data_IF_530383857519
#
_entry.id   IF_530383857519
#
_cell.length_a   1.000
_cell.length_b   1.000
_cell.length_c   1.000
_cell.angle_alpha   90.00
_cell.angle_beta   90.00
_cell.angle_gamma   90.00
#
_symmetry.space_group_name_H-M   'P 1'
#
loop_
_entity.id
_entity.type
_entity.pdbx_description
1 polymer ?
#
# COMPACT_ATOMS: atom_id res chain seq x y z
N UNK A 1 41.25 -7.22 -37.20
CA UNK A 1 40.22 -5.92 -36.36
C UNK A 1 39.01 -6.27 -36.34
N UNK A 2 38.35 -7.38 -37.27
CA UNK A 2 36.67 -7.48 -37.78
C UNK A 2 36.31 -8.05 -36.14
N UNK A 3 36.88 -9.15 -36.45
CA UNK A 3 35.95 -10.76 -35.47
C UNK A 3 36.11 -10.41 -34.16
N UNK A 4 37.41 -9.73 -33.14
CA UNK A 4 37.53 -8.95 -32.06
C UNK A 4 36.04 -7.78 -31.85
N UNK A 5 36.43 -6.70 -32.62
CA UNK A 5 35.15 -5.93 -32.62
C UNK A 5 33.56 -6.43 -32.04
N UNK A 6 33.46 -7.52 -33.46
CA UNK A 6 32.46 -8.16 -33.46
C UNK A 6 31.58 -9.09 -32.03
N UNK A 7 33.11 -9.90 -31.62
CA UNK A 7 32.60 -10.44 -30.17
C UNK A 7 32.53 -9.28 -29.41
N UNK A 8 33.08 -8.20 -29.22
CA UNK A 8 32.90 -6.83 -28.26
C UNK A 8 31.23 -6.73 -28.34
N UNK A 9 30.76 -6.21 -29.61
CA UNK A 9 29.82 -6.08 -29.82
C UNK A 9 28.69 -7.11 -29.27
N UNK A 10 28.41 -7.98 -29.45
CA UNK A 10 27.90 -9.39 -28.81
C UNK A 10 27.59 -9.55 -27.39
N UNK A 11 29.29 -9.61 -26.87
CA UNK A 11 28.80 -9.74 -25.18
C UNK A 11 28.23 -8.13 -24.44
N UNK A 12 28.13 -6.90 -25.02
CA UNK A 12 27.88 -5.98 -24.68
C UNK A 12 26.40 -5.87 -25.00
N UNK A 13 26.19 -6.26 -25.98
CA UNK A 13 24.46 -6.41 -26.31
C UNK A 13 23.95 -7.61 -25.39
N UNK A 14 24.41 -8.61 -25.13
CA UNK A 14 24.00 -9.70 -24.11
C UNK A 14 23.92 -9.50 -22.59
N UNK A 15 25.35 -8.42 -22.19
CA UNK A 15 25.15 -7.90 -21.00
C UNK A 15 24.03 -7.19 -20.92
N UNK A 16 23.88 -5.65 -21.75
CA UNK A 16 22.52 -5.70 -21.40
C UNK A 16 21.31 -5.88 -21.56
N UNK A 17 21.03 -6.69 -22.19
CA UNK A 17 19.78 -7.40 -22.45
C UNK A 17 19.57 -8.49 -21.13
N UNK A 18 20.98 -8.83 -20.30
CA UNK A 18 20.81 -9.41 -19.11
C UNK A 18 20.55 -8.73 -17.96
N UNK A 19 20.75 -7.35 -17.81
CA UNK A 19 20.94 -5.99 -16.80
C UNK A 19 19.26 -5.68 -17.05
N UNK A 20 18.53 -5.54 -18.49
CA UNK A 20 17.17 -5.32 -18.47
C UNK A 20 16.32 -6.47 -17.49
N UNK A 21 16.62 -7.66 -17.92
CA UNK A 21 16.09 -8.34 -17.27
C UNK A 21 16.33 -9.34 -15.76
N UNK A 22 17.61 -8.65 -15.33
CA UNK A 22 17.96 -8.93 -13.86
C UNK A 22 17.41 -7.88 -13.00
N UNK A 23 16.79 -6.87 -13.67
CA UNK A 23 16.00 -6.16 -12.93
C UNK A 23 14.42 -6.74 -12.37
N UNK A 24 14.68 -7.39 -11.02
CA UNK A 24 13.75 -7.46 -10.04
C UNK A 24 13.18 -6.02 -9.95
N UNK A 25 11.88 -5.77 -10.31
CA UNK A 25 10.58 -5.26 -9.56
C UNK A 25 10.19 -5.46 -9.00
N UNK A 26 10.39 -5.93 -7.36
CA UNK A 26 9.91 -6.49 -6.34
C UNK A 26 8.18 -5.15 -6.90
N UNK A 27 7.67 -5.84 -7.36
CA UNK A 27 6.47 -4.94 -8.23
C UNK A 27 5.03 -5.39 -7.92
N UNK A 28 4.07 -5.00 -8.10
CA UNK A 28 2.54 -5.11 -8.23
C UNK A 28 1.90 -5.09 -9.36
N UNK A 29 0.77 -5.34 -9.62
CA UNK A 29 0.50 -5.18 -10.74
C UNK A 29 -0.76 -4.00 -10.66
N UNK A 30 -1.55 -4.42 -10.23
CA UNK A 30 -2.61 -3.34 -9.74
C UNK A 30 -3.23 -2.32 -8.44
N UNK A 31 -3.79 -1.73 -7.68
CA UNK A 31 -4.26 -1.45 -6.23
C UNK A 31 -5.41 -2.00 -6.32
N UNK A 32 -5.78 -2.72 -5.09
CA UNK A 32 -7.11 -2.97 -4.70
C UNK A 32 -7.38 -1.96 -3.62
N UNK A 33 -8.72 -1.10 -3.99
CA UNK A 33 -9.15 -0.27 -2.79
C UNK A 33 -10.48 -0.97 -2.44
N UNK A 34 -10.27 -1.12 -1.44
CA UNK A 34 -11.23 -2.11 -0.67
C UNK A 34 -12.08 -1.23 0.64
N UNK A 35 -13.05 -1.63 0.76
CA UNK A 35 -14.28 -0.71 2.02
C UNK A 35 -15.12 -1.83 2.66
N UNK A 36 -15.59 -1.54 3.91
CA UNK A 36 -16.12 -2.83 5.00
C UNK A 36 -17.06 -1.85 5.14
N UNK A 37 -18.47 -2.24 5.05
CA UNK A 37 -19.25 -2.25 5.99
C UNK A 37 -19.56 -2.52 7.28
N UNK A 38 -19.75 -1.35 7.74
CA UNK A 38 -19.15 -1.62 9.42
C UNK A 38 -19.86 -2.31 10.40
N UNK A 39 -21.34 -2.07 10.39
CA UNK A 39 -22.29 -3.17 11.15
C UNK A 39 -22.14 -4.86 10.59
N UNK A 40 -21.68 -4.70 9.52
CA UNK A 40 -21.56 -6.41 8.92
C UNK A 40 -19.94 -6.47 9.43
N UNK A 41 -18.72 -6.04 9.29
CA UNK A 41 -17.67 -6.07 10.21
C UNK A 41 -17.81 -6.35 11.47
N UNK A 42 -18.44 -5.31 12.14
CA UNK A 42 -18.85 -6.02 13.38
C UNK A 42 -19.45 -6.94 13.81
N UNK A 43 -20.04 -7.85 13.21
CA UNK A 43 -20.85 -8.39 13.26
C UNK A 43 -20.23 -10.34 13.11
N UNK A 44 -19.08 -10.05 12.10
CA UNK A 44 -18.19 -10.73 11.77
C UNK A 44 -17.59 -11.94 12.22
N UNK A 45 -17.06 -11.13 13.94
CA UNK A 45 -16.20 -11.74 14.89
C UNK A 45 -17.33 -12.01 15.69
N UNK A 46 -16.45 -12.92 16.62
CA UNK A 46 -16.99 -13.01 18.37
C UNK A 46 -16.96 -12.36 19.23
N UNK A 47 -15.79 -10.84 19.10
CA UNK A 47 -15.30 -10.03 19.72
C UNK A 47 -16.13 -9.07 19.56
N UNK A 48 -17.22 -8.47 19.72
CA UNK A 48 -17.90 -6.94 19.51
C UNK A 48 -16.80 -5.72 19.38
N UNK A 49 -17.24 -5.10 18.37
CA UNK A 49 -16.92 -3.91 18.40
C UNK A 49 -17.37 -2.90 19.37
N UNK A 50 -15.98 -2.23 20.02
CA UNK A 50 -16.05 -1.65 21.33
C UNK A 50 -16.96 -0.13 20.89
N UNK A 51 -16.89 0.58 20.17
CA UNK A 51 -18.00 1.60 19.68
C UNK A 51 -18.87 1.24 18.63
N UNK A 52 -20.25 1.52 18.60
CA UNK A 52 -21.28 1.78 18.03
C UNK A 52 -20.96 1.62 16.16
N UNK A 53 -21.10 0.57 15.66
CA UNK A 53 -20.93 1.02 14.09
C UNK A 53 -21.77 1.94 13.20
N UNK A 54 -21.30 2.72 12.19
CA UNK A 54 -22.10 3.57 11.69
C UNK A 54 -22.61 2.61 10.76
N UNK A 55 -24.14 2.97 9.64
CA UNK A 55 -24.40 1.99 8.77
C UNK A 55 -24.12 2.91 7.56
N UNK A 56 -22.39 2.56 7.23
CA UNK A 56 -21.65 3.36 6.24
C UNK A 56 -20.73 2.13 5.77
N UNK A 57 -20.56 2.42 4.72
CA UNK A 57 -19.10 1.89 4.28
C UNK A 57 -17.28 2.78 4.55
N UNK A 58 -16.72 2.20 5.37
CA UNK A 58 -15.18 3.24 5.08
C UNK A 58 -14.57 1.88 4.96
N UNK A 59 -12.94 3.29 4.22
CA UNK A 59 -12.40 2.52 3.92
C UNK A 59 -11.96 1.06 4.72
N UNK A 60 -11.12 -0.45 4.32
CA UNK A 60 -10.39 -1.23 4.86
C UNK A 60 -8.91 -1.15 4.08
N UNK A 61 -8.53 -1.15 3.01
CA UNK A 61 -7.68 -1.14 3.03
C UNK A 61 -7.07 -0.35 1.54
N UNK A 62 -5.89 0.01 0.89
CA UNK A 62 -5.05 0.16 -0.12
C UNK A 62 -3.91 -0.53 -0.53
N UNK A 63 -4.27 -2.14 -1.12
CA UNK A 63 -3.34 -2.89 -1.11
C UNK A 63 -2.71 -2.84 -2.59
N UNK A 64 -1.46 -3.03 -2.63
CA UNK A 64 -0.80 -3.54 -3.52
C UNK A 64 -0.93 -5.08 -4.18
N UNK A 65 -1.17 -4.84 -5.09
CA UNK A 65 -1.49 -6.49 -5.69
C UNK A 65 -1.38 -6.76 -7.00
N UNK A 66 -0.92 -8.63 -6.83
CA UNK A 66 -0.63 -9.24 -8.27
C UNK A 66 -1.66 -9.93 -8.64
N UNK A 67 -1.94 -9.87 -10.32
CA UNK A 67 -2.99 -10.36 -10.57
C UNK A 67 -2.88 -11.86 -10.57
N UNK A 68 -1.98 -12.41 -10.39
CA UNK A 68 -1.32 -14.07 -10.28
C UNK A 68 -0.26 -14.07 -8.95
N UNK A 69 -0.96 -15.33 -8.29
CA UNK A 69 -0.12 -15.57 -7.06
C UNK A 69 -0.66 -14.46 -5.74
N UNK A 70 -0.09 -14.63 -4.90
CA UNK A 70 0.04 -13.92 -3.57
C UNK A 70 0.45 -12.60 -3.86
N UNK A 71 -0.12 -11.90 -3.01
CA UNK A 71 -0.37 -10.25 -3.07
C UNK A 71 1.49 -9.73 -2.16
N UNK A 72 2.17 -8.60 -2.19
CA UNK A 72 3.45 -8.20 -1.42
C UNK A 72 2.84 -8.10 -0.66
N UNK A 73 3.56 -8.19 0.59
CA UNK A 73 3.40 -7.68 1.54
C UNK A 73 4.77 -7.33 2.62
N UNK A 74 4.74 -6.49 3.63
CA UNK A 74 5.88 -6.31 4.29
C UNK A 74 6.85 -5.66 3.74
N UNK A 75 7.12 -4.91 2.82
CA UNK A 75 8.18 -4.82 1.60
C UNK A 75 9.23 -3.77 2.44
N UNK A 76 10.08 -4.33 2.30
CA UNK A 76 11.67 -3.55 3.11
C UNK A 76 11.79 -2.05 1.73
N UNK A 77 12.33 -0.75 2.59
CA UNK A 77 12.49 0.69 1.27
C UNK A 77 14.03 -0.25 0.75
N UNK A 78 13.87 0.36 -0.42
CA UNK A 78 15.16 0.02 -1.45
C UNK A 78 16.18 1.17 -0.53
N UNK A 79 16.11 1.68 0.16
CA UNK A 79 17.31 2.76 0.62
C UNK A 79 17.80 2.44 2.40
N UNK A 80 19.26 2.09 1.44
CA UNK A 80 19.65 1.14 3.54
C UNK A 80 19.83 2.32 4.21
N UNK A 81 19.26 3.48 4.50
CA UNK A 81 19.05 4.59 5.52
C UNK A 81 17.51 3.82 6.28
N UNK A 82 17.85 3.82 7.71
CA UNK A 82 16.63 3.51 8.65
C UNK A 82 16.02 4.68 8.50
N UNK A 83 14.89 4.38 7.64
CA UNK A 83 13.19 5.62 7.42
C UNK A 83 13.35 5.57 9.27
N UNK A 84 13.27 6.22 10.19
CA UNK A 84 12.86 6.60 11.56
C UNK A 84 11.39 6.48 10.71
N UNK A 85 10.99 5.72 12.17
CA UNK A 85 9.07 5.44 11.76
C UNK A 85 8.83 6.65 11.78
N UNK A 86 8.43 7.13 10.35
CA UNK A 86 7.70 8.35 10.01
C UNK A 86 6.28 8.83 10.63
N UNK A 87 6.30 10.01 11.12
CA UNK A 87 5.20 10.05 12.34
C UNK A 87 4.40 10.10 10.98
N UNK A 88 2.69 9.86 11.30
CA UNK A 88 1.39 10.10 10.51
C UNK A 88 1.50 11.36 10.98
N UNK A 89 1.01 12.40 9.87
CA UNK A 89 0.88 13.92 9.76
C UNK A 89 -0.37 13.88 10.41
N UNK A 90 -0.23 14.89 11.43
CA UNK A 90 -1.12 14.88 12.38
C UNK A 90 -2.58 15.66 11.19
N UNK A 91 -2.09 16.26 10.63
CA UNK A 91 -3.35 17.06 9.83
C UNK A 91 -4.32 16.02 9.05
N UNK A 92 -3.87 14.85 8.69
CA UNK A 92 -4.38 13.64 7.95
C UNK A 92 -5.64 12.83 9.06
N UNK A 93 -4.97 12.62 10.31
CA UNK A 93 -5.86 12.13 11.33
C UNK A 93 -7.12 12.22 11.67
N UNK A 94 -8.00 13.57 11.55
CA UNK A 94 -9.41 13.97 11.56
C UNK A 94 -10.36 12.95 10.70
N UNK A 95 -9.25 13.00 9.54
CA UNK A 95 -10.35 12.68 8.23
C UNK A 95 -10.03 11.45 8.36
N UNK A 96 -9.04 10.34 8.45
CA UNK A 96 -8.84 9.05 8.61
C UNK A 96 -9.91 8.81 9.75
N UNK A 97 -9.57 9.25 10.52
CA UNK A 97 -10.92 8.94 12.28
C UNK A 97 -12.14 8.73 11.13
N UNK A 98 -12.72 9.42 10.58
CA UNK A 98 -14.02 9.32 9.51
C UNK A 98 -13.95 8.33 8.71
N UNK A 99 -13.02 8.05 7.79
CA UNK A 99 -13.04 7.40 6.71
C UNK A 99 -12.16 6.34 6.67
N UNK A 100 -11.66 5.78 7.69
CA UNK A 100 -10.71 4.43 7.66
C UNK A 100 -10.89 4.30 9.23
N UNK A 101 -11.85 4.55 9.90
CA UNK A 101 -11.00 4.20 11.34
C UNK A 101 -11.16 1.83 11.71
N UNK A 102 -10.42 2.34 12.92
CA UNK A 102 -10.33 0.81 13.55
C UNK A 102 -11.90 0.60 14.09
N UNK A 103 -12.66 0.02 13.08
CA UNK A 103 -14.17 -0.54 13.43
C UNK A 103 -14.27 -1.28 14.86
N UNK A 104 -13.50 -2.05 14.82
CA UNK A 104 -13.24 -2.77 16.13
C UNK A 104 -12.79 -1.82 17.41
N UNK A 105 -12.00 -0.61 17.15
CA UNK A 105 -11.46 -0.47 18.66
C UNK A 105 -10.76 1.62 18.01
N UNK A 106 -11.61 2.01 18.46
CA UNK A 106 -11.46 3.29 17.45
C UNK A 106 -10.15 4.30 18.66
N UNK A 107 -10.37 3.82 19.36
CA UNK A 107 -8.75 4.11 20.35
C UNK A 107 -7.92 3.60 19.96
N UNK A 108 -7.78 2.42 19.15
CA UNK A 108 -6.35 2.10 18.75
C UNK A 108 -6.18 2.24 17.17
N UNK A 109 -6.84 3.58 16.61
CA UNK A 109 -6.95 4.13 15.32
C UNK A 109 -5.43 3.88 14.47
N UNK A 110 -4.74 4.95 15.53
CA UNK A 110 -3.15 4.77 14.72
C UNK A 110 -1.67 3.77 14.66
N UNK A 111 -2.02 2.24 15.91
CA UNK A 111 -1.58 1.69 15.62
C UNK A 111 -2.23 0.84 14.34
N UNK A 112 -3.32 0.79 14.12
CA UNK A 112 -4.09 0.25 13.42
C UNK A 112 -3.63 0.63 11.89
N UNK A 113 -3.39 1.83 11.58
CA UNK A 113 -3.04 2.85 10.54
C UNK A 113 -1.42 2.28 10.01
N UNK A 114 -1.08 2.24 11.43
CA UNK A 114 0.72 2.06 11.24
C UNK A 114 0.84 0.28 10.57
N UNK A 115 0.05 -0.32 11.22
CA UNK A 115 -0.16 -1.67 10.81
C UNK A 115 -0.28 -1.87 9.19
N UNK A 116 -1.23 -1.10 8.56
CA UNK A 116 -1.97 -1.07 7.51
C UNK A 116 -0.31 -0.45 6.40
N UNK A 117 0.14 0.42 6.86
CA UNK A 117 1.20 1.37 6.18
C UNK A 117 2.41 0.27 6.23
N UNK A 118 2.68 -0.28 7.07
CA UNK A 118 4.22 -1.26 7.23
C UNK A 118 4.08 -2.55 6.34
N UNK A 119 2.53 -2.99 6.53
CA UNK A 119 2.09 -4.55 5.59
C UNK A 119 1.70 -4.09 4.34
N UNK A 120 1.17 -2.73 3.73
CA UNK A 120 0.71 -3.03 2.62
C UNK A 120 1.53 -1.71 2.03
N UNK A 121 1.24 -0.73 2.51
CA UNK A 121 1.70 0.87 1.72
C UNK A 121 3.37 1.05 1.77
N UNK A 122 4.12 -0.23 2.59
CA UNK A 122 5.49 -0.10 1.87
C UNK A 122 6.04 -0.72 0.35
N UNK A 123 4.55 -1.50 0.23
CA UNK A 123 4.89 -2.70 -1.34
C UNK A 123 4.32 -1.54 -2.65
N UNK A 124 3.69 -0.23 -2.37
CA UNK A 124 3.37 1.14 -3.07
C UNK A 124 4.54 1.32 -3.69
N UNK A 125 5.91 1.32 -3.36
CA UNK A 125 6.60 1.98 -4.45
C UNK A 125 6.94 1.57 -5.99
N UNK A 126 7.18 2.48 -7.12
CA UNK A 126 7.21 4.08 -6.53
C UNK A 126 5.87 5.03 -6.63
N UNK A 127 5.03 4.08 -6.70
CA UNK A 127 3.59 4.92 -7.17
C UNK A 127 3.43 6.05 -5.57
N UNK A 128 3.92 5.31 -4.76
CA UNK A 128 3.28 5.41 -3.62
C UNK A 128 4.76 5.97 -2.97
N UNK A 129 5.00 6.86 -2.29
CA UNK A 129 6.71 7.60 -2.02
C UNK A 129 6.79 7.57 -0.36
N UNK A 130 5.98 7.80 0.39
CA UNK A 130 6.15 7.48 1.80
C UNK A 130 4.49 7.54 1.97
N UNK A 131 4.68 7.18 4.06
CA UNK A 131 3.57 6.88 4.52
C UNK A 131 2.58 8.29 4.46
N UNK A 132 2.99 9.39 4.65
CA UNK A 132 1.84 10.37 4.52
C UNK A 132 1.50 10.31 3.19
N UNK A 133 2.39 10.15 2.34
CA UNK A 133 1.44 10.28 0.91
C UNK A 133 0.35 9.24 0.68
N UNK A 134 0.88 7.79 1.31
CA UNK A 134 -0.30 6.18 1.21
C UNK A 134 -1.43 7.21 1.64
N UNK A 135 -1.83 7.83 2.73
CA UNK A 135 -3.30 7.97 3.99
C UNK A 135 -3.59 9.05 2.86
N UNK A 136 -2.68 10.37 2.52
CA UNK A 136 -3.41 11.39 1.38
C UNK A 136 -3.85 10.72 0.39
N UNK A 137 -3.38 9.52 -0.57
CA UNK A 137 -4.10 8.81 -1.67
C UNK A 137 -5.17 8.14 -1.26
N UNK A 138 -5.43 7.64 -0.20
CA UNK A 138 -6.55 6.95 0.93
C UNK A 138 -7.95 8.20 0.51
N UNK A 139 -7.51 9.10 1.04
CA UNK A 139 -8.26 10.13 1.25
C UNK A 139 -8.78 10.92 0.48
N UNK A 140 -7.36 10.73 -0.61
CA UNK A 140 -7.95 11.64 -2.12
C UNK A 140 -9.25 10.47 -2.96
N UNK A 141 -8.69 9.48 -2.75
CA UNK A 141 -9.61 8.29 -3.41
C UNK A 141 -11.10 8.35 -2.76
N UNK A 142 -11.18 7.87 -1.57
CA UNK A 142 -11.97 8.25 -0.98
C UNK A 142 -13.14 9.28 -1.32
N UNK A 143 -12.75 10.59 -0.60
CA UNK A 143 -13.39 11.78 -0.42
C UNK A 143 -13.38 12.42 -1.97
N UNK A 144 -12.70 12.93 -2.49
CA UNK A 144 -12.38 13.56 -4.02
C UNK A 144 -12.47 12.97 -4.64
N UNK A 145 -12.14 11.50 -5.19
CA UNK A 145 -12.14 10.64 -6.30
C UNK A 145 -14.09 9.94 -6.34
N UNK A 146 -14.71 10.10 -4.64
CA UNK A 146 -15.65 9.69 -4.70
C UNK A 146 -16.08 8.46 -4.79
N UNK A 147 -15.21 7.62 -4.96
CA UNK A 147 -15.11 6.02 -4.60
C UNK A 147 -15.36 5.57 -3.38
N UNK A 148 -16.26 6.53 -3.33
CA UNK A 148 -17.13 5.53 -1.34
C UNK A 148 -18.14 4.67 -1.99
N UNK A 149 -18.50 3.63 -1.97
CA UNK A 149 -19.41 2.31 -2.07
C UNK A 149 -20.60 3.46 -1.17
N UNK A 150 -21.52 3.17 -1.97
CA UNK A 150 -23.27 4.11 -1.50
C UNK A 150 -24.23 3.34 -2.20
#
# INVERSE_FOLDING_TARGET
MGITRMIYMVTMVFSLIVLILSSSTMGYDHFQFTQQYQPAACNSNPTPCKDPPEKLFTVHGLWPSNSNGPDPVNCKPKTKVPQAQQPIDASLKPQLEIIWPNVFNRADNESFWNKQWDKHGTCGSPTIKDKNHYFQTVIKMYITQKQNVS
#
